data_IF_754260957689
#
_entry.id   IF_754260957689
#
_cell.length_a   1.000
_cell.length_b   1.000
_cell.length_c   1.000
_cell.angle_alpha   90.00
_cell.angle_beta   90.00
_cell.angle_gamma   90.00
#
_symmetry.space_group_name_H-M   'P 1'
#
loop_
_entity.id
_entity.type
_entity.pdbx_description
1 polymer ?
#
# COMPACT_ATOMS: atom_id res chain seq x y z
N UNK A 1 -17.64 -7.72 14.82
CA UNK A 1 -17.27 -6.39 14.55
C UNK A 1 -15.80 -6.80 13.72
N UNK A 2 -16.11 -6.08 12.43
CA UNK A 2 -15.23 -5.92 11.28
C UNK A 2 -13.97 -5.99 11.62
N UNK A 3 -12.98 -6.30 12.04
CA UNK A 3 -11.55 -6.34 12.10
C UNK A 3 -10.41 -5.87 11.12
N UNK A 4 -10.76 -5.29 9.80
CA UNK A 4 -10.23 -4.42 8.67
C UNK A 4 -11.15 -3.68 7.68
N UNK A 5 -10.09 -3.40 6.92
CA UNK A 5 -10.98 -2.50 6.07
C UNK A 5 -12.21 -2.71 5.01
N UNK A 6 -12.68 -1.58 5.55
CA UNK A 6 -14.50 -1.43 4.84
C UNK A 6 -14.54 -1.16 3.11
N UNK A 7 -14.11 -2.31 2.20
CA UNK A 7 -14.21 -1.81 1.03
C UNK A 7 -15.24 -1.64 0.62
N UNK A 8 -16.81 -1.58 1.03
CA UNK A 8 -17.97 -1.57 0.32
C UNK A 8 -18.12 0.00 0.56
N UNK A 9 -17.55 1.00 1.60
CA UNK A 9 -17.47 2.60 1.57
C UNK A 9 -17.18 2.90 0.27
N UNK A 10 -16.09 2.37 -0.33
CA UNK A 10 -15.73 3.26 -1.75
C UNK A 10 -16.32 2.38 -2.95
N UNK A 11 -16.36 3.38 -3.55
CA UNK A 11 -16.95 2.92 -5.59
C UNK A 11 -16.06 2.45 -6.05
N UNK A 12 -16.47 0.89 -6.08
CA UNK A 12 -15.30 0.34 -7.01
C UNK A 12 -15.06 -0.69 -6.01
N UNK A 13 -14.67 -0.67 -4.80
CA UNK A 13 -13.97 -1.22 -3.67
C UNK A 13 -12.67 -1.24 -3.76
N UNK A 14 -12.28 0.40 -4.18
CA UNK A 14 -10.93 0.47 -3.38
C UNK A 14 -11.03 1.37 -2.41
N UNK A 15 -9.84 1.37 -1.74
CA UNK A 15 -9.59 1.95 -0.92
C UNK A 15 -8.41 2.57 -0.60
N UNK A 16 -8.31 4.19 -0.78
CA UNK A 16 -6.66 4.71 -0.49
C UNK A 16 -6.14 4.21 0.48
N UNK A 17 -4.66 3.74 -0.15
CA UNK A 17 -3.13 3.69 0.61
C UNK A 17 -1.96 4.07 0.53
N UNK A 18 -2.24 4.43 1.98
CA UNK A 18 -0.47 5.82 2.19
C UNK A 18 0.56 4.73 2.85
N UNK A 19 1.83 4.78 2.00
CA UNK A 19 2.91 3.71 2.20
C UNK A 19 3.86 4.56 3.34
N UNK A 20 4.02 4.61 4.20
CA UNK A 20 4.81 5.68 5.11
C UNK A 20 6.00 4.42 6.02
N UNK A 21 7.21 4.95 5.13
CA UNK A 21 8.38 4.13 6.28
C UNK A 21 8.26 4.16 7.41
N UNK A 22 8.43 2.68 8.25
CA UNK A 22 8.31 2.59 9.42
C UNK A 22 9.06 3.02 10.44
N UNK A 23 10.34 3.53 10.19
CA UNK A 23 11.39 4.23 11.14
C UNK A 23 11.82 5.42 11.12
N UNK A 24 11.65 6.17 9.98
CA UNK A 24 11.53 7.69 9.58
C UNK A 24 10.41 8.29 9.41
N UNK A 25 9.12 7.02 9.80
CA UNK A 25 7.80 8.42 9.43
C UNK A 25 7.72 8.58 8.24
N UNK A 26 8.81 9.02 7.34
CA UNK A 26 8.39 9.82 6.02
C UNK A 26 7.15 8.98 5.25
N UNK A 27 6.61 9.67 4.37
CA UNK A 27 5.25 9.07 3.61
C UNK A 27 6.32 8.48 2.24
N UNK A 28 6.21 8.08 2.03
CA UNK A 28 6.67 7.44 0.69
C UNK A 28 5.81 7.28 -0.75
N UNK A 29 4.79 7.24 -0.30
CA UNK A 29 3.86 7.25 -2.25
C UNK A 29 2.55 6.64 -1.37
N UNK A 30 1.43 7.17 -2.37
CA UNK A 30 0.44 6.81 -2.89
C UNK A 30 -0.08 5.91 -3.58
N UNK A 31 -1.34 5.09 -3.02
CA UNK A 31 -1.70 3.96 -4.22
C UNK A 31 -3.22 3.63 -3.96
N UNK A 32 -3.86 2.89 -4.50
CA UNK A 32 -5.45 2.27 -4.47
C UNK A 32 -5.15 0.78 -4.04
N UNK A 33 -5.69 0.59 -3.06
CA UNK A 33 -5.84 -1.47 -2.68
C UNK A 33 -7.29 -1.80 -2.97
N UNK A 34 -7.41 -2.92 -3.22
CA UNK A 34 -8.43 -3.95 -3.47
C UNK A 34 -8.55 -5.30 -2.45
N UNK A 35 -9.66 -5.41 -1.95
CA UNK A 35 -9.58 -6.18 -1.32
C UNK A 35 -8.34 -7.48 -1.29
N UNK A 36 -8.40 -7.99 -2.14
CA UNK A 36 -7.79 -8.91 -3.32
C UNK A 36 -6.07 -8.58 -2.73
N UNK A 37 -5.29 -7.15 -3.54
CA UNK A 37 -4.68 -6.77 -2.76
C UNK A 37 -4.01 -6.39 -1.53
N UNK A 38 -5.09 -6.44 -0.38
CA UNK A 38 -5.17 -6.38 0.86
C UNK A 38 -4.59 -7.86 1.38
N UNK A 39 -5.35 -8.81 0.87
CA UNK A 39 -4.94 -9.86 1.27
C UNK A 39 -3.66 -10.51 0.84
N UNK A 40 -3.20 -10.51 -0.29
CA UNK A 40 -2.50 -10.69 -0.62
C UNK A 40 -1.10 -9.83 -0.01
N UNK A 41 -1.37 -8.75 0.58
CA UNK A 41 -0.08 -7.53 1.26
C UNK A 41 -0.10 -8.44 2.56
N UNK A 42 -1.17 -8.88 3.39
CA UNK A 42 -1.13 -9.39 4.71
C UNK A 42 -0.19 -11.15 4.37
N UNK A 43 -0.84 -11.73 3.31
CA UNK A 43 0.07 -13.03 3.04
C UNK A 43 1.07 -13.58 2.85
N UNK A 44 1.35 -12.25 2.01
CA UNK A 44 3.27 -12.22 1.49
C UNK A 44 3.79 -11.55 2.11
N UNK A 45 3.59 -10.33 3.26
CA UNK A 45 4.33 -9.90 3.61
C UNK A 45 5.20 -8.68 2.80
N UNK A 46 4.56 -8.86 1.86
CA UNK A 46 4.76 -7.62 0.60
C UNK A 46 3.83 -6.80 0.19
N UNK A 47 4.05 -5.51 0.14
CA UNK A 47 2.33 -4.70 -0.46
C UNK A 47 2.74 -4.75 -1.38
N UNK A 48 1.40 -5.50 -1.76
CA UNK A 48 0.42 -5.45 -3.14
C UNK A 48 -0.86 -4.47 -3.28
N UNK A 49 -0.49 -3.43 -4.49
CA UNK A 49 -1.63 -2.22 -4.51
C UNK A 49 -2.01 -2.99 -5.52
N UNK A 50 -3.15 -2.56 -6.12
CA UNK A 50 -4.43 -2.52 -7.43
C UNK A 50 -3.94 -1.31 -8.23
N UNK A 51 -3.58 -1.50 -9.81
CA UNK A 51 -3.26 -0.66 -10.57
C UNK A 51 -4.66 -0.49 -11.15
N UNK A 52 -5.52 0.88 -11.04
CA UNK A 52 -6.52 1.10 -11.42
C UNK A 52 -6.24 1.35 -13.61
N UNK A 53 -5.61 1.30 -13.77
CA UNK A 53 -4.85 1.75 -15.31
C UNK A 53 -4.70 0.01 -15.98
N UNK A 54 -4.06 -0.58 -15.07
CA UNK A 54 -4.06 -1.83 -15.47
C UNK A 54 -5.19 -2.98 -15.28
N UNK A 55 -5.64 -2.50 -13.97
CA UNK A 55 -7.29 -3.39 -13.45
C UNK A 55 -6.42 -4.52 -13.31
N UNK A 56 -5.24 -4.15 -12.92
CA UNK A 56 -4.77 -6.05 -11.88
C UNK A 56 -4.17 -5.07 -10.64
N UNK A 57 -3.68 -6.52 -9.82
CA UNK A 57 -2.73 -6.48 -8.96
C UNK A 57 -1.21 -5.70 -9.35
N UNK A 58 -0.52 -5.20 -8.31
CA UNK A 58 0.55 -4.37 -8.65
C UNK A 58 1.64 -4.90 -7.33
N UNK A 59 2.11 -5.87 -7.70
CA UNK A 59 2.97 -6.12 -6.25
C UNK A 59 4.33 -4.59 -6.84
N UNK A 60 4.64 -4.16 -5.06
CA UNK A 60 5.75 -3.22 -5.67
C UNK A 60 7.16 -3.76 -5.91
N UNK A 61 7.66 -2.86 -6.49
CA UNK A 61 8.98 -3.85 -6.63
C UNK A 61 9.06 -5.24 -7.45
N UNK A 62 8.10 -5.56 -8.17
CA UNK A 62 8.50 -7.16 -8.81
C UNK A 62 9.25 -6.98 -9.58
N UNK A 63 9.03 -5.70 -10.45
CA UNK A 63 10.23 -5.81 -11.59
C UNK A 63 11.49 -4.86 -11.20
N UNK A 64 11.51 -4.00 -10.25
CA UNK A 64 12.84 -3.15 -9.97
C UNK A 64 13.41 -3.81 -8.97
N UNK A 65 12.98 -4.89 -8.05
CA UNK A 65 13.38 -5.50 -6.84
C UNK A 65 13.21 -4.16 -5.77
N UNK A 66 12.35 -2.73 -6.17
CA UNK A 66 12.31 -2.03 -4.98
C UNK A 66 11.55 -1.84 -4.53
N UNK A 67 10.95 -3.05 -3.35
CA UNK A 67 9.92 -3.75 -2.68
C UNK A 67 9.95 -3.19 -1.23
N UNK A 68 8.25 -2.85 -0.47
CA UNK A 68 8.19 -2.33 0.60
C UNK A 68 8.07 -3.79 0.85
N UNK A 69 8.59 -4.16 2.29
CA UNK A 69 8.19 -5.06 3.25
C UNK A 69 7.14 -4.73 4.66
N UNK A 70 6.19 -5.10 4.47
CA UNK A 70 5.44 -4.87 5.70
C UNK A 70 5.84 -5.05 7.20
N UNK A 71 5.35 -3.91 7.73
CA UNK A 71 5.58 -3.95 9.32
C UNK A 71 4.33 -3.75 9.66
N UNK A 72 3.50 -3.12 9.53
CA UNK A 72 2.40 -2.67 10.08
C UNK A 72 0.77 -2.02 9.56
N UNK A 73 -0.04 -2.34 9.66
CA UNK A 73 -0.87 -1.83 8.85
C UNK A 73 -2.00 -1.17 10.24
N UNK A 74 -1.90 -0.16 9.80
CA UNK A 74 -3.40 1.14 10.35
C UNK A 74 -4.30 1.30 9.61
N UNK A 75 -5.81 1.44 10.24
CA UNK A 75 -6.89 2.06 10.09
C UNK A 75 -7.08 3.71 10.22
N UNK A 76 -7.83 4.24 9.53
CA UNK A 76 -8.35 5.24 9.89
C UNK A 76 -9.80 5.36 11.04
N UNK A 77 -10.51 6.09 11.23
CA UNK A 77 -11.36 5.70 12.26
C UNK A 77 -12.89 5.23 11.63
N UNK A 78 -12.87 5.33 10.47
CA UNK A 78 -14.43 5.23 9.92
C UNK A 78 -14.22 3.77 8.61
N UNK A 79 -12.75 2.97 8.53
CA UNK A 79 -11.44 2.20 8.19
C UNK A 79 -12.02 2.19 6.22
N UNK A 80 -11.63 3.68 6.00
CA UNK A 80 -12.03 3.01 4.54
C UNK A 80 -10.49 4.01 4.30
N UNK A 81 -9.25 4.15 4.85
CA UNK A 81 -8.20 4.40 4.65
C UNK A 81 -7.65 3.59 5.37
N UNK A 82 -6.31 3.27 4.24
CA UNK A 82 -5.14 2.30 4.80
C UNK A 82 -3.90 2.96 5.51
N UNK A 83 -3.29 3.07 6.05
CA UNK A 83 -1.88 3.28 6.89
C UNK A 83 -0.72 2.40 6.72
N UNK A 84 -0.31 2.23 5.59
CA UNK A 84 0.54 0.86 5.40
C UNK A 84 1.88 1.75 5.91
N UNK A 85 2.38 1.08 7.17
CA UNK A 85 4.04 0.71 7.62
C UNK A 85 4.85 0.00 7.46
N UNK A 86 5.85 0.25 6.08
CA UNK A 86 6.74 -0.48 5.84
C UNK A 86 8.41 -0.51 5.77
N UNK A 87 9.27 -1.11 5.41
CA UNK A 87 10.50 -1.32 5.40
C UNK A 87 10.88 -1.27 3.81
N UNK A 88 11.21 -0.09 3.34
CA UNK A 88 11.81 -0.06 1.74
C UNK A 88 12.64 -0.57 1.82
N UNK A 89 12.71 -1.45 0.61
CA UNK A 89 14.21 -1.54 -0.31
C UNK A 89 14.17 -1.24 -1.48
N UNK A 90 15.39 -0.32 -1.61
CA UNK A 90 15.82 0.42 -2.72
C UNK A 90 14.69 2.10 -2.92
N UNK A 91 14.43 2.44 -4.06
CA UNK A 91 13.65 3.75 -4.20
C UNK A 91 11.78 3.40 -4.04
N UNK A 92 11.27 4.18 -3.34
CA UNK A 92 9.71 3.83 -3.71
C UNK A 92 9.19 4.87 -4.57
N UNK A 93 9.60 5.92 -5.26
CA UNK A 93 9.46 6.42 -6.08
C UNK A 93 9.95 5.76 -7.69
N UNK A 94 9.45 5.74 -8.83
CA UNK A 94 10.29 5.22 -10.24
C UNK A 94 11.51 6.13 -10.78
N UNK A 95 11.56 7.58 -10.21
CA UNK A 95 12.67 8.47 -10.61
C UNK A 95 13.48 8.08 -10.35
N UNK A 96 13.78 7.08 -8.58
CA UNK A 96 15.03 6.51 -7.81
C UNK A 96 14.71 7.38 -6.45
N UNK A 97 13.84 8.10 -6.40
CA UNK A 97 13.50 8.91 -5.29
C UNK A 97 13.24 8.18 -3.89
N UNK A 98 13.35 8.64 -2.80
CA UNK A 98 13.25 7.73 -1.63
C UNK A 98 11.52 7.94 -1.42
N UNK A 99 11.00 9.15 -1.53
CA UNK A 99 9.56 9.15 -2.10
C UNK A 99 9.05 9.81 -2.94
N UNK A 100 7.37 9.67 -3.36
CA UNK A 100 7.08 10.37 -4.64
C UNK A 100 6.45 12.01 -4.21
N UNK A 101 6.71 11.99 -3.08
CA UNK A 101 6.54 13.32 -2.50
C UNK A 101 8.05 14.12 -2.08
N UNK A 102 8.58 14.75 -2.82
CA UNK A 102 9.88 16.16 -3.13
C UNK A 102 9.31 17.12 -2.51
#
# INVERSE_FOLDING_TARGET
MTSGPDFSKSVGGLLPAIAQDARTKQVLMFAWMNEESYRETISSGYVTYFSRSRNRLWRKGEESGHRQKLIEIRLDCDADCILILVEQIGAACHEGYASCFF
#
